data_IF_841611805100
#
_entry.id   IF_841611805100
#
_cell.length_a   1.000
_cell.length_b   1.000
_cell.length_c   1.000
_cell.angle_alpha   90.00
_cell.angle_beta   90.00
_cell.angle_gamma   90.00
#
_symmetry.space_group_name_H-M   'P 1'
#
loop_
_entity.id
_entity.type
_entity.pdbx_description
1 polymer ?
#
# COMPACT_ATOMS: atom_id res chain seq x y z
N UNK A 1 -2.30 23.46 -21.59
CA UNK A 1 -3.18 23.03 -20.63
C UNK A 1 -2.67 22.53 -19.36
N UNK A 2 -3.23 22.55 -18.45
CA UNK A 2 -2.93 21.79 -17.00
C UNK A 2 -2.88 20.60 -17.06
N UNK A 3 -1.44 19.72 -17.00
CA UNK A 3 -1.55 18.36 -17.14
C UNK A 3 -2.74 17.85 -15.87
N UNK A 4 -3.40 16.98 -15.85
CA UNK A 4 -3.96 15.85 -14.85
C UNK A 4 -2.75 15.25 -13.95
N UNK A 5 -3.74 15.11 -12.73
CA UNK A 5 -3.03 14.02 -11.74
C UNK A 5 -3.40 12.89 -12.05
N UNK A 6 -3.09 11.70 -11.73
CA UNK A 6 -3.29 10.19 -11.74
C UNK A 6 -2.51 9.98 -10.28
N UNK A 7 -3.53 9.38 -9.52
CA UNK A 7 -3.17 9.11 -8.31
C UNK A 7 -3.44 7.65 -8.20
N UNK A 8 -2.21 6.63 -8.07
CA UNK A 8 -2.49 5.24 -8.39
C UNK A 8 -1.37 4.60 -7.41
N UNK A 9 -2.62 3.50 -6.69
CA UNK A 9 -1.98 2.53 -6.04
C UNK A 9 -0.75 1.88 -7.01
N UNK A 10 0.08 0.46 -6.40
CA UNK A 10 1.30 -0.13 -7.29
C UNK A 10 0.43 -1.63 -7.65
N UNK A 11 0.86 -2.06 -5.85
CA UNK A 11 0.69 -3.27 -6.15
C UNK A 11 -1.06 -4.17 -6.63
N UNK A 12 -1.15 -4.59 -7.71
CA UNK A 12 -2.20 -5.53 -8.30
C UNK A 12 -3.30 -4.23 -9.17
N UNK A 13 -2.76 -3.21 -8.77
CA UNK A 13 -3.31 -1.82 -10.06
C UNK A 13 -2.56 -1.98 -11.13
N UNK A 14 -1.17 -1.61 -10.74
CA UNK A 14 -0.42 -1.24 -12.00
C UNK A 14 0.52 -2.42 -12.77
N UNK A 15 0.87 -3.28 -11.80
CA UNK A 15 1.53 -4.35 -12.07
C UNK A 15 1.09 -5.40 -10.45
N UNK A 16 2.05 -6.77 -10.66
CA UNK A 16 1.32 -7.35 -10.04
C UNK A 16 2.81 -8.65 -9.90
N UNK A 17 2.73 -9.43 -8.62
CA UNK A 17 3.88 -10.42 -8.63
C UNK A 17 3.88 -11.25 -9.97
N UNK A 18 4.61 -11.90 -10.42
CA UNK A 18 4.74 -13.06 -11.35
C UNK A 18 3.85 -14.57 -10.84
N UNK A 19 3.79 -14.50 -9.50
CA UNK A 19 3.01 -15.89 -8.99
C UNK A 19 1.40 -15.77 -9.34
N UNK A 20 1.43 -14.49 -8.70
CA UNK A 20 -0.28 -14.16 -8.82
C UNK A 20 -0.96 -14.15 -10.78
N UNK A 21 0.18 -13.68 -11.57
CA UNK A 21 -0.26 -13.85 -12.88
C UNK A 21 0.17 -14.83 -13.37
N UNK A 22 0.71 -15.78 -12.98
CA UNK A 22 0.61 -17.27 -13.76
C UNK A 22 -0.47 -18.52 -13.13
N UNK A 23 -0.12 -18.00 -11.88
CA UNK A 23 -0.37 -19.26 -10.82
C UNK A 23 -1.96 -18.93 -10.79
N UNK A 24 -2.11 -17.67 -10.60
CA UNK A 24 -3.85 -17.34 -10.08
C UNK A 24 -4.65 -16.52 -11.43
N UNK A 25 -4.16 -16.26 -12.23
CA UNK A 25 -4.55 -15.27 -13.65
C UNK A 25 -4.74 -15.95 -14.82
N UNK A 26 -3.83 -16.68 -14.65
CA UNK A 26 -3.00 -17.08 -16.60
C UNK A 26 -2.85 -16.35 -17.38
N UNK A 27 -1.99 -15.06 -16.99
CA UNK A 27 -1.26 -14.03 -17.25
C UNK A 27 -0.04 -14.30 -18.24
N UNK A 28 0.57 -14.05 -19.06
CA UNK A 28 2.07 -13.74 -19.59
C UNK A 28 2.54 -12.64 -18.78
N UNK A 29 3.49 -12.30 -18.03
CA UNK A 29 4.37 -11.02 -17.80
C UNK A 29 5.13 -10.52 -18.95
N UNK A 30 4.70 -9.41 -19.24
CA UNK A 30 5.97 -8.54 -20.18
C UNK A 30 6.92 -7.69 -20.12
N UNK A 31 6.20 -6.85 -19.16
CA UNK A 31 7.28 -6.05 -18.92
C UNK A 31 7.47 -5.67 -17.27
N UNK A 32 8.52 -5.88 -16.51
CA UNK A 32 9.25 -5.78 -15.46
C UNK A 32 8.26 -4.29 -14.76
N UNK A 33 7.69 -4.36 -13.72
CA UNK A 33 7.64 -3.20 -12.29
C UNK A 33 8.08 -2.96 -11.41
N UNK A 34 8.42 -4.08 -10.57
CA UNK A 34 9.01 -4.07 -9.43
C UNK A 34 10.40 -4.90 -9.21
N UNK A 35 11.50 -4.69 -8.70
CA UNK A 35 12.54 -5.76 -8.00
C UNK A 35 12.40 -6.62 -7.02
N UNK A 36 12.58 -7.51 -6.47
CA UNK A 36 13.11 -7.77 -5.26
C UNK A 36 14.35 -7.26 -4.57
N UNK A 37 14.53 -7.55 -3.64
CA UNK A 37 16.55 -7.05 -3.02
C UNK A 37 17.55 -7.75 -3.45
N UNK A 38 17.22 -8.77 -4.38
CA UNK A 38 18.47 -9.11 -5.45
C UNK A 38 18.63 -8.30 -6.43
N UNK A 39 18.10 -7.87 -6.65
CA UNK A 39 17.63 -6.68 -8.01
C UNK A 39 16.92 -7.19 -8.88
N UNK A 40 16.62 -8.41 -9.15
CA UNK A 40 15.68 -9.98 -9.80
C UNK A 40 14.06 -9.08 -10.21
N UNK A 41 13.76 -9.24 -11.11
CA UNK A 41 12.43 -8.43 -11.64
C UNK A 41 11.30 -9.81 -10.63
N UNK A 42 10.53 -9.33 -10.21
CA UNK A 42 9.62 -9.70 -9.16
C UNK A 42 7.89 -9.69 -9.35
N UNK A 43 7.90 -8.37 -9.87
CA UNK A 43 6.56 -7.69 -10.36
C UNK A 43 6.55 -7.89 -11.77
N UNK A 44 5.23 -8.11 -12.65
CA UNK A 44 5.17 -7.40 -13.66
C UNK A 44 3.86 -6.70 -14.44
N UNK A 45 4.46 -6.25 -15.57
CA UNK A 45 2.49 -5.42 -15.55
C UNK A 45 2.58 -6.73 -17.22
N UNK A 46 0.85 -7.07 -17.41
CA UNK A 46 0.89 -7.29 -19.20
C UNK A 46 1.12 -6.33 -20.10
N UNK A 47 0.96 -6.62 -21.28
CA UNK A 47 1.19 -5.72 -22.55
C UNK A 47 -0.36 -4.88 -22.24
N UNK A 48 -1.09 -4.68 -22.12
CA UNK A 48 -2.12 -3.46 -22.00
C UNK A 48 -1.54 -2.74 -20.57
N UNK A 49 -1.43 -3.17 -19.48
CA UNK A 49 -0.92 -2.56 -18.21
C UNK A 49 0.21 -1.75 -18.81
N UNK A 50 1.46 -2.08 -19.20
CA UNK A 50 2.36 -1.46 -19.64
C UNK A 50 1.93 -0.15 -20.61
N UNK A 51 1.24 -0.13 -21.67
CA UNK A 51 0.95 0.47 -22.64
C UNK A 51 -0.01 1.33 -21.72
N UNK A 52 -1.06 1.29 -20.71
CA UNK A 52 -1.78 1.95 -20.08
C UNK A 52 -0.74 2.94 -19.19
N UNK A 53 0.40 2.46 -18.54
CA UNK A 53 1.56 3.19 -18.09
C UNK A 53 1.78 4.46 -18.97
N UNK A 54 2.49 3.95 -19.92
CA UNK A 54 3.05 4.46 -20.92
C UNK A 54 2.36 5.80 -21.18
N UNK A 55 0.94 5.32 -21.68
CA UNK A 55 -0.06 6.57 -21.84
C UNK A 55 0.08 7.66 -20.59
N UNK A 56 -0.24 7.22 -19.28
CA UNK A 56 -0.65 7.98 -18.16
C UNK A 56 0.95 8.98 -18.22
N UNK A 57 1.93 8.24 -17.88
CA UNK A 57 2.98 8.57 -17.83
C UNK A 57 3.52 9.89 -19.03
N UNK A 58 3.10 9.65 -19.70
CA UNK A 58 3.12 10.45 -21.13
C UNK A 58 2.14 12.09 -21.14
N UNK A 59 1.06 11.76 -20.32
CA UNK A 59 -0.29 12.92 -20.17
C UNK A 59 -0.75 13.16 -18.88
N UNK A 60 0.11 12.49 -18.07
CA UNK A 60 -0.20 12.92 -16.81
C UNK A 60 1.05 13.36 -15.42
N UNK A 61 1.13 14.06 -14.04
CA UNK A 61 1.61 13.55 -13.40
C UNK A 61 0.65 12.19 -12.33
N UNK A 62 1.63 11.19 -13.03
CA UNK A 62 1.27 10.05 -12.84
C UNK A 62 1.81 10.28 -10.75
N UNK A 63 1.38 9.89 -9.89
CA UNK A 63 1.76 9.99 -8.85
C UNK A 63 1.42 8.60 -7.96
N UNK A 64 2.35 7.96 -7.63
CA UNK A 64 1.99 6.28 -6.71
C UNK A 64 1.60 6.79 -5.36
N UNK A 65 0.82 5.83 -5.18
CA UNK A 65 -0.12 5.94 -3.28
C UNK A 65 -0.13 4.42 -3.11
N UNK A 66 1.05 4.10 -2.28
CA UNK A 66 1.42 3.16 -2.27
C UNK A 66 1.71 2.11 -0.26
N UNK A 67 1.35 0.50 -0.38
CA UNK A 67 1.73 0.54 0.74
C UNK A 67 3.74 0.48 0.68
N UNK A 68 4.20 0.37 -0.03
CA UNK A 68 5.88 -0.10 0.13
C UNK A 68 6.48 1.21 0.61
N UNK A 69 7.44 0.91 1.72
CA UNK A 69 8.29 1.59 2.11
C UNK A 69 9.35 2.52 0.68
N UNK A 70 9.77 3.49 1.44
CA UNK A 70 10.65 4.32 0.46
C UNK A 70 11.93 3.19 0.08
N UNK A 71 12.46 2.39 0.27
CA UNK A 71 13.38 1.65 -0.02
C UNK A 71 13.01 0.54 -1.11
N UNK A 72 11.79 -0.13 -0.71
CA UNK A 72 11.05 -0.66 -2.11
C UNK A 72 10.32 0.05 -2.85
N UNK A 73 9.97 1.35 -3.10
CA UNK A 73 9.20 2.49 -4.20
C UNK A 73 11.17 2.20 -4.88
N UNK A 74 11.85 2.50 -4.71
CA UNK A 74 13.13 2.60 -5.28
C UNK A 74 13.56 1.40 -5.98
N UNK A 75 12.73 0.45 -5.67
CA UNK A 75 12.67 -0.74 -7.25
C UNK A 75 11.62 -0.75 -8.01
N UNK A 76 10.76 0.10 -8.03
CA UNK A 76 10.01 -0.02 -8.97
C UNK A 76 10.56 0.88 -10.27
N UNK A 77 10.09 -0.08 -11.46
CA UNK A 77 10.60 0.48 -12.42
C UNK A 77 10.22 1.13 -13.26
N UNK A 78 9.02 1.54 -12.90
CA UNK A 78 8.13 2.49 -13.74
C UNK A 78 8.95 4.00 -13.60
N UNK A 79 9.43 4.59 -14.53
CA UNK A 79 9.88 5.99 -14.50
C UNK A 79 9.05 7.11 -14.10
N UNK A 80 8.58 7.24 -12.86
CA UNK A 80 7.59 8.00 -12.24
C UNK A 80 8.68 9.63 -11.90
N UNK A 81 8.05 10.44 -12.28
CA UNK A 81 8.67 11.68 -12.20
C UNK A 81 8.03 13.29 -11.08
N UNK A 82 6.89 12.50 -11.14
CA UNK A 82 6.24 13.22 -9.59
C UNK A 82 6.39 12.92 -8.30
N UNK A 83 5.57 13.70 -7.50
CA UNK A 83 5.90 12.98 -6.14
C UNK A 83 5.52 11.41 -6.06
N UNK A 84 5.53 10.99 -4.66
CA UNK A 84 5.15 9.72 -4.16
C UNK A 84 4.71 9.69 -3.34
N UNK A 85 3.25 9.17 -3.09
CA UNK A 85 3.00 8.56 -1.68
C UNK A 85 3.12 7.25 -1.07
N UNK A 86 4.46 6.79 0.00
CA UNK A 86 4.55 6.01 0.55
C UNK A 86 4.16 5.12 1.83
N UNK A 87 4.63 4.24 1.94
CA UNK A 87 4.40 3.59 3.35
C UNK A 87 3.03 4.20 3.90
N UNK A 88 2.12 3.17 2.72
CA UNK A 88 0.79 3.82 3.33
C UNK A 88 0.01 4.99 3.77
N UNK A 89 0.95 6.23 2.96
CA UNK A 89 0.70 7.62 3.41
C UNK A 89 1.44 7.79 4.80
N UNK A 90 2.84 7.12 5.19
CA UNK A 90 3.63 7.70 6.16
C UNK A 90 4.38 8.71 5.60
N UNK A 91 4.67 8.32 3.98
CA UNK A 91 5.44 9.50 3.44
C UNK A 91 5.04 9.89 2.21
N UNK A 92 5.60 11.07 2.18
CA UNK A 92 5.45 11.40 0.73
C UNK A 92 6.58 12.57 -0.19
N UNK A 93 7.13 11.63 -0.91
CA UNK A 93 8.50 11.81 -1.68
C UNK A 93 8.64 13.19 -2.82
N UNK A 94 9.55 14.24 -2.87
CA UNK A 94 9.18 15.24 -3.76
C UNK A 94 9.94 14.66 -5.27
N UNK A 95 9.49 15.35 -6.37
CA UNK A 95 9.76 14.49 -7.60
C UNK A 95 11.73 14.21 -7.57
N UNK A 96 12.09 14.99 -6.53
CA UNK A 96 13.55 14.52 -6.34
C UNK A 96 14.29 13.81 -5.41
N UNK A 97 13.20 12.34 -4.91
CA UNK A 97 12.64 11.45 -4.25
C UNK A 97 12.85 11.89 -2.65
N UNK A 98 12.71 13.23 -2.11
CA UNK A 98 13.31 13.58 -0.83
C UNK A 98 12.36 13.47 -0.25
N UNK A 99 12.41 13.25 1.31
CA UNK A 99 10.53 13.41 1.76
C UNK A 99 10.40 14.71 2.17
N UNK A 100 9.25 14.77 1.60
CA UNK A 100 8.43 16.38 2.00
C UNK A 100 8.69 16.96 3.42
N UNK A 101 9.04 18.46 3.62
CA UNK A 101 9.50 18.39 5.31
C UNK A 101 8.38 18.73 5.98
N UNK A 102 7.48 19.41 5.09
CA UNK A 102 6.22 19.75 5.92
C UNK A 102 5.02 18.76 6.65
N UNK A 103 4.93 17.68 5.70
CA UNK A 103 4.41 16.45 5.86
C UNK A 103 5.23 15.32 7.13
N UNK A 104 6.72 15.16 6.59
CA UNK A 104 7.30 14.36 7.51
C UNK A 104 7.20 14.65 8.83
N UNK A 105 7.52 16.37 9.40
CA UNK A 105 7.01 16.77 10.47
C UNK A 105 6.09 16.51 11.23
N UNK A 106 4.87 16.63 10.65
CA UNK A 106 3.19 16.62 11.26
C UNK A 106 3.37 15.13 11.02
N UNK A 107 3.98 13.78 10.53
CA UNK A 107 3.92 12.72 10.68
C UNK A 107 4.75 12.22 12.47
N UNK A 108 6.05 12.56 11.96
CA UNK A 108 6.95 12.41 13.23
C UNK A 108 6.06 13.14 14.96
N UNK A 109 5.75 13.79 15.03
CA UNK A 109 4.84 13.94 15.68
C UNK A 109 3.78 13.67 15.80
N UNK A 110 3.05 12.73 14.76
CA UNK A 110 1.56 12.08 15.01
C UNK A 110 1.93 10.45 15.26
N UNK A 111 3.33 10.02 15.23
CA UNK A 111 3.64 8.70 15.73
C UNK A 111 4.26 8.87 16.91
N UNK A 112 4.88 10.19 17.58
CA UNK A 112 5.62 10.02 19.02
C UNK A 112 4.76 8.61 19.80
N UNK A 113 3.42 9.07 19.93
CA UNK A 113 2.41 8.06 20.81
C UNK A 113 2.24 6.43 20.58
N UNK A 114 2.74 6.58 19.23
CA UNK A 114 2.34 4.71 18.93
C UNK A 114 3.59 4.16 19.31
N UNK A 115 5.10 4.70 19.13
CA UNK A 115 6.12 4.50 18.97
C UNK A 115 6.62 2.59 20.14
N UNK A 116 6.32 3.15 22.00
CA UNK A 116 6.24 2.31 22.57
C UNK A 116 5.60 0.95 22.22
N UNK A 117 3.76 1.34 22.00
CA UNK A 117 3.08 0.25 21.54
C UNK A 117 3.88 -0.38 20.75
N UNK A 118 4.21 -0.12 19.69
CA UNK A 118 4.61 -0.84 18.08
C UNK A 118 5.72 -1.64 18.83
N UNK A 119 6.32 -1.37 19.79
CA UNK A 119 7.73 -2.32 20.36
C UNK A 119 7.51 -3.38 20.87
N UNK A 120 6.02 -2.95 21.98
CA UNK A 120 5.60 -4.13 23.10
C UNK A 120 4.82 -4.55 22.21
N UNK A 121 4.28 -4.09 21.17
CA UNK A 121 3.19 -5.44 20.51
C UNK A 121 4.14 -6.31 19.72
N UNK A 122 5.40 -6.09 19.02
CA UNK A 122 6.17 -6.30 18.19
C UNK A 122 6.69 -7.90 18.70
N UNK A 123 7.06 -7.74 20.00
CA UNK A 123 7.64 -8.28 21.31
C UNK A 123 6.68 -9.73 21.62
N UNK A 124 5.31 -9.04 21.64
CA UNK A 124 4.57 -10.27 22.43
C UNK A 124 3.94 -11.35 21.20
N UNK A 125 4.34 -10.53 20.15
CA UNK A 125 3.89 -11.43 18.66
C UNK A 125 4.68 -12.48 18.83
N UNK A 126 6.02 -12.08 18.82
CA UNK A 126 7.02 -12.50 18.71
C UNK A 126 7.25 -13.95 19.89
N UNK A 127 6.90 -13.30 20.90
CA UNK A 127 7.41 -14.31 22.51
C UNK A 127 6.33 -15.12 21.62
N UNK A 128 4.85 -14.60 22.03
CA UNK A 128 3.48 -15.25 21.28
C UNK A 128 3.90 -16.87 20.16
N UNK A 129 4.45 -16.18 19.17
CA UNK A 129 5.04 -17.49 18.43
C UNK A 129 5.65 -18.26 18.73
N UNK A 130 7.33 -18.04 19.25
CA UNK A 130 7.80 -19.04 19.82
C UNK A 130 7.35 -19.83 20.40
N UNK A 131 6.47 -19.73 21.91
CA UNK A 131 6.03 -20.10 22.61
C UNK A 131 5.11 -21.41 21.91
N UNK A 132 4.49 -21.00 21.47
CA UNK A 132 3.23 -22.01 20.54
C UNK A 132 4.35 -23.03 18.96
N UNK A 133 5.36 -22.43 19.17
CA UNK A 133 5.96 -23.29 18.01
C UNK A 133 5.40 -22.59 16.37
N UNK A 134 4.84 -21.30 16.39
CA UNK A 134 4.43 -21.26 14.83
C UNK A 134 5.93 -20.76 14.37
N UNK A 135 5.80 -20.84 12.81
CA UNK A 135 6.36 -20.36 11.90
C UNK A 135 6.42 -18.90 11.43
N UNK A 136 5.85 -17.84 12.33
CA UNK A 136 5.61 -16.87 11.94
C UNK A 136 7.03 -15.72 11.95
N UNK A 137 6.89 -14.30 11.45
CA UNK A 137 7.25 -13.16 12.35
C UNK A 137 6.84 -11.99 12.41
N UNK A 138 6.97 -11.16 13.24
CA UNK A 138 6.36 -10.04 13.33
C UNK A 138 7.74 -8.66 12.61
N UNK A 139 7.34 -7.72 12.22
CA UNK A 139 8.46 -6.57 11.93
C UNK A 139 7.72 -5.26 12.03
N UNK A 140 8.35 -4.21 12.51
CA UNK A 140 7.96 -3.07 12.35
C UNK A 140 8.63 -2.47 11.04
N UNK A 141 8.09 -1.69 10.42
CA UNK A 141 8.78 -0.84 9.47
C UNK A 141 8.88 0.18 9.93
N UNK A 142 10.02 1.18 9.69
CA UNK A 142 10.92 2.16 9.85
C UNK A 142 11.08 3.13 8.65
N UNK A 143 10.38 4.36 9.01
CA UNK A 143 11.08 5.77 7.64
C UNK A 143 11.44 6.58 8.84
N UNK A 144 12.28 7.67 8.06
CA UNK A 144 12.59 8.80 8.50
C UNK A 144 13.61 8.49 9.82
N UNK A 145 14.53 7.47 9.00
CA UNK A 145 15.67 6.43 10.03
C UNK A 145 14.84 5.92 11.15
N UNK A 146 14.97 5.53 11.96
CA UNK A 146 14.33 4.89 13.18
C UNK A 146 13.36 5.10 13.95
N UNK A 147 12.30 5.83 13.03
CA UNK A 147 10.41 6.16 13.16
C UNK A 147 10.08 4.97 13.43
N UNK A 148 9.43 4.22 14.03
CA UNK A 148 8.18 3.04 13.57
C UNK A 148 7.51 3.60 13.19
N UNK A 149 6.96 2.78 11.96
CA UNK A 149 5.72 3.51 11.31
C UNK A 149 4.80 2.46 11.41
N UNK A 150 5.10 1.09 11.38
CA UNK A 150 3.75 0.24 11.18
C UNK A 150 4.13 -0.83 11.36
N UNK A 151 3.11 -1.95 12.52
CA UNK A 151 3.83 -3.52 12.42
C UNK A 151 3.19 -4.16 11.54
N UNK A 152 3.81 -5.26 11.01
CA UNK A 152 3.34 -6.15 10.24
C UNK A 152 3.63 -7.83 10.73
N UNK A 153 3.03 -8.99 11.11
CA UNK A 153 2.98 -9.86 10.56
C UNK A 153 2.72 -10.62 9.71
N UNK A 154 3.11 -12.39 9.57
CA UNK A 154 3.40 -12.66 8.38
C UNK A 154 3.61 -14.83 8.85
N UNK A 155 2.91 -15.84 8.48
CA UNK A 155 3.28 -16.47 8.22
C UNK A 155 4.45 -17.22 7.67
N UNK A 156 5.28 -18.05 7.54
CA UNK A 156 6.28 -18.34 6.87
C UNK A 156 5.52 -19.29 5.91
N UNK A 157 4.97 -19.75 6.23
CA UNK A 157 4.34 -21.02 5.02
C UNK A 157 2.94 -20.09 5.36
N UNK A 158 2.74 -19.69 3.55
CA UNK A 158 1.21 -18.47 3.33
C UNK A 158 0.27 -19.19 3.44
N UNK A 159 0.17 -20.64 3.53
CA UNK A 159 -0.89 -21.25 3.28
C UNK A 159 -1.81 -21.23 4.70
N UNK A 160 -1.04 -20.65 5.69
CA UNK A 160 -1.80 -20.81 7.42
C UNK A 160 -2.30 -19.28 7.57
N UNK A 161 -3.04 -19.02 6.77
CA UNK A 161 -3.96 -17.87 7.18
C UNK A 161 -4.43 -17.95 8.44
N UNK A 162 -5.22 -18.50 8.79
CA UNK A 162 -5.97 -19.10 9.88
C UNK A 162 -5.52 -19.00 11.00
N UNK A 163 -4.22 -19.46 11.33
CA UNK A 163 -3.08 -19.91 12.31
C UNK A 163 -2.60 -18.10 12.69
N UNK A 164 -2.16 -17.53 11.31
CA UNK A 164 -2.21 -16.10 11.41
C UNK A 164 -3.04 -15.14 11.88
N UNK A 165 -4.45 -15.09 11.67
CA UNK A 165 -5.69 -14.47 12.12
C UNK A 165 -5.91 -14.66 13.67
N UNK A 166 -5.72 -15.81 13.84
CA UNK A 166 -6.14 -16.53 15.52
C UNK A 166 -5.10 -15.36 16.45
N UNK A 167 -3.66 -15.76 15.68
CA UNK A 167 -2.79 -14.65 16.32
C UNK A 167 -3.16 -12.72 16.66
N UNK A 168 -3.69 -12.56 15.49
CA UNK A 168 -4.20 -11.27 15.16
C UNK A 168 -4.96 -10.81 16.15
N UNK A 169 -6.25 -11.76 16.29
CA UNK A 169 -7.83 -11.39 17.20
C UNK A 169 -6.88 -11.73 18.51
N UNK A 170 -6.26 -12.51 19.29
CA UNK A 170 -5.53 -12.25 20.63
C UNK A 170 -4.65 -11.18 20.79
N UNK A 171 -3.83 -10.79 19.89
CA UNK A 171 -3.06 -9.61 20.03
C UNK A 171 -3.98 -8.45 19.97
N UNK A 172 -5.03 -8.35 19.68
CA UNK A 172 -6.12 -7.23 19.85
C UNK A 172 -6.90 -6.92 21.21
N UNK A 173 -6.53 -8.42 21.71
CA UNK A 173 -7.51 -8.54 23.30
C UNK A 173 -6.36 -8.36 23.98
N UNK A 174 -5.09 -8.83 23.98
CA UNK A 174 -3.87 -8.10 24.55
C UNK A 174 -3.42 -6.67 24.80
N UNK A 175 -3.27 -6.24 23.95
CA UNK A 175 -3.10 -4.99 23.77
C UNK A 175 -3.99 -3.57 23.37
N UNK A 176 -4.18 -2.49 23.87
CA UNK A 176 -5.29 -1.58 23.37
C UNK A 176 -4.79 -1.05 21.97
N UNK A 177 -5.66 -1.90 21.05
CA UNK A 177 -5.88 -1.27 19.36
C UNK A 177 -6.26 0.38 19.66
N UNK A 178 -6.96 0.23 20.33
CA UNK A 178 -7.50 2.19 19.70
C UNK A 178 -6.38 2.89 19.30
N UNK A 179 -7.09 3.89 18.61
CA UNK A 179 -6.04 4.36 17.33
C UNK A 179 -5.16 3.63 16.46
N UNK A 180 -5.27 2.13 16.24
CA UNK A 180 -4.86 1.62 15.06
C UNK A 180 -5.84 1.11 14.22
N UNK A 181 -5.77 1.18 12.90
CA UNK A 181 -6.67 0.06 12.27
C UNK A 181 -5.66 -1.17 11.76
N UNK A 182 -6.36 -2.14 12.12
CA UNK A 182 -5.85 -3.75 11.45
C UNK A 182 -6.28 -3.60 9.69
N UNK A 183 -5.35 -4.09 9.12
CA UNK A 183 -5.17 -4.83 7.74
C UNK A 183 -4.92 -6.05 7.84
N UNK A 184 -5.68 -6.85 7.08
CA UNK A 184 -5.51 -8.28 6.89
C UNK A 184 -5.72 -8.49 5.39
N UNK A 185 -4.65 -8.88 4.46
CA UNK A 185 -4.71 -9.20 3.24
C UNK A 185 -3.80 -10.68 3.24
N UNK A 186 -4.67 -11.79 2.82
CA UNK A 186 -4.00 -12.56 3.00
C UNK A 186 -2.86 -13.47 3.62
N UNK A 187 -1.80 -13.55 3.71
CA UNK A 187 -0.97 -13.51 4.51
C UNK A 187 -0.12 -12.77 5.07
N UNK A 188 -0.52 -11.88 5.13
CA UNK A 188 0.01 -10.31 5.87
C UNK A 188 -1.58 -9.66 6.44
N UNK A 189 -0.81 -9.58 7.86
CA UNK A 189 -1.91 -8.53 9.07
C UNK A 189 -0.81 -7.73 9.05
N UNK A 190 -1.42 -6.15 9.40
CA UNK A 190 -1.00 -5.33 9.71
C UNK A 190 -1.60 -4.02 10.68
N UNK A 191 -0.86 -4.08 11.63
CA UNK A 191 -1.57 -2.86 12.80
C UNK A 191 -0.87 -1.58 12.53
N UNK A 192 -1.78 -0.23 11.63
CA UNK A 192 -1.29 0.49 11.01
C UNK A 192 -2.10 1.54 12.39
N UNK A 193 -0.79 2.86 12.88
CA UNK A 193 -1.44 3.92 13.53
C UNK A 193 -2.16 4.85 12.49
N UNK A 194 -3.94 5.12 13.08
CA UNK A 194 -4.54 6.50 12.28
C UNK A 194 -3.69 6.99 11.79
N UNK A 195 -3.21 7.62 12.07
CA UNK A 195 -2.32 8.94 11.15
C UNK A 195 -1.61 8.28 9.90
N UNK A 196 -0.88 7.50 9.65
CA UNK A 196 -0.68 6.68 8.29
C UNK A 196 -1.88 6.28 7.79
N UNK A 197 -2.48 7.04 6.66
CA UNK A 197 -3.55 6.58 5.82
C UNK A 197 -3.27 7.35 4.88
N UNK A 198 -3.60 6.45 3.33
CA UNK A 198 -3.06 7.50 1.77
C UNK A 198 -3.99 8.44 1.66
N UNK A 199 -5.42 8.79 2.00
CA UNK A 199 -6.03 9.62 1.76
C UNK A 199 -5.61 10.71 2.81
N UNK A 200 -5.45 10.99 4.20
CA UNK A 200 -4.51 12.06 4.51
C UNK A 200 -3.51 12.39 3.80
N UNK A 201 -2.62 11.37 3.60
CA UNK A 201 -1.39 11.99 2.49
C UNK A 201 -1.39 12.71 1.46
N UNK A 202 -2.66 11.88 0.50
CA UNK A 202 -3.29 12.36 -1.12
C UNK A 202 -4.12 13.58 -0.82
N UNK A 203 -4.64 13.81 0.39
CA UNK A 203 -5.68 15.50 1.21
C UNK A 203 -4.46 16.29 1.11
N UNK A 204 -3.15 15.90 1.86
CA UNK A 204 -1.97 17.03 1.92
C UNK A 204 -1.75 17.44 0.43
N UNK A 205 -1.42 16.46 0.00
CA UNK A 205 -0.55 16.58 -1.70
C UNK A 205 -0.96 16.99 -2.47
N UNK A 206 -2.62 16.78 -2.60
CA UNK A 206 -3.75 17.29 -3.39
C UNK A 206 -4.03 19.21 -2.87
N UNK A 207 -4.00 19.03 -1.68
CA UNK A 207 -4.19 20.73 -1.74
C UNK A 207 -2.59 21.57 -1.55
N UNK A 208 -1.64 20.95 -1.67
CA UNK A 208 -0.28 21.78 -1.59
C UNK A 208 -0.08 21.90 -3.34
N UNK A 209 -0.88 21.33 -4.25
CA UNK A 209 -0.52 21.21 -5.50
C UNK A 209 -1.87 21.94 -6.10
N UNK A 210 -2.72 22.04 -5.46
CA UNK A 210 -3.86 22.78 -5.93
C UNK A 210 -3.53 24.57 -5.79
N UNK A 211 -2.79 24.54 -4.56
CA UNK A 211 -2.32 26.14 -3.85
C UNK A 211 -1.19 26.19 -5.02
N UNK A 212 -0.80 25.73 -5.82
CA UNK A 212 0.69 26.03 -6.56
C UNK A 212 0.20 25.89 -8.11
N UNK A 213 -0.41 25.53 -8.55
CA UNK A 213 -0.94 25.34 -9.97
C UNK A 213 -2.01 25.44 -10.56
N UNK A 214 -2.92 25.58 -9.16
CA UNK A 214 -4.80 25.81 -9.65
C UNK A 214 -5.52 25.09 -9.20
N UNK A 215 -6.44 24.70 -10.60
CA UNK A 215 -7.85 23.91 -10.74
C UNK A 215 -6.78 22.64 -11.85
N UNK A 216 -6.87 21.26 -11.97
CA UNK A 216 -6.79 20.16 -12.61
C UNK A 216 -7.73 18.69 -12.58
N UNK A 217 -7.99 18.29 -13.56
CA UNK A 217 -8.41 16.45 -13.14
C UNK A 217 -7.55 16.04 -12.62
N UNK A 218 -8.14 14.98 -11.48
CA UNK A 218 -7.85 14.29 -10.41
C UNK A 218 -8.57 12.80 -11.05
N UNK A 219 -8.09 11.66 -11.18
CA UNK A 219 -8.03 10.59 -11.14
C UNK A 219 -7.21 9.78 -10.11
N UNK A 220 -7.57 9.08 -9.66
CA UNK A 220 -7.98 7.73 -8.66
C UNK A 220 -7.70 6.70 -9.23
N UNK A 221 -6.39 5.54 -8.91
CA UNK A 221 -6.76 4.24 -9.01
C UNK A 221 -6.41 3.35 -8.38
N UNK A 222 -7.15 2.39 -7.85
CA UNK A 222 -6.56 1.33 -6.67
C UNK A 222 -7.47 0.02 -6.73
N UNK A 223 -7.00 -1.07 -6.14
CA UNK A 223 -7.51 -2.36 -6.10
C UNK A 223 -8.24 -2.59 -4.99
N UNK A 224 -7.58 -2.06 -3.63
CA UNK A 224 -8.14 -2.33 -2.59
C UNK A 224 -9.06 -1.78 -1.67
N UNK A 225 -9.86 -2.38 -1.50
CA UNK A 225 -10.95 -1.55 -0.56
C UNK A 225 -10.12 -0.42 0.83
N UNK A 226 -9.59 -0.22 0.94
CA UNK A 226 -8.78 0.70 1.30
C UNK A 226 -8.45 1.65 0.82
N UNK A 227 -8.32 1.32 -0.41
CA UNK A 227 -7.81 2.88 -1.41
C UNK A 227 -8.29 3.65 -1.30
N UNK A 228 -10.24 3.09 -1.81
CA UNK A 228 -11.55 4.00 -1.36
C UNK A 228 -11.18 5.55 -1.28
N UNK A 229 -10.59 5.40 0.03
CA UNK A 229 -10.24 6.62 1.31
C UNK A 229 -9.18 7.91 0.44
N UNK A 230 -8.67 7.26 -0.46
CA UNK A 230 -8.05 8.22 -1.57
C UNK A 230 -8.37 8.47 -2.65
N UNK A 231 -9.27 7.26 -3.35
CA UNK A 231 -10.19 7.42 -4.64
C UNK A 231 -10.79 8.32 -4.69
N UNK A 232 -11.82 8.37 -3.60
CA UNK A 232 -12.75 9.46 -3.18
C UNK A 232 -12.37 11.08 -3.02
N UNK A 233 -11.28 11.02 -2.70
CA UNK A 233 -10.82 12.65 -3.04
C UNK A 233 -10.82 13.11 -4.72
N UNK A 234 -10.77 12.45 -5.38
CA UNK A 234 -10.20 12.67 -6.99
C UNK A 234 -11.61 12.96 -7.46
N UNK A 235 -11.45 13.48 -8.55
CA UNK A 235 -13.36 13.74 -9.68
C UNK A 235 -13.90 12.67 -10.23
N UNK A 236 -12.71 11.01 -10.59
CA UNK A 236 -12.56 10.19 -11.22
C UNK A 236 -12.26 9.37 -10.50
N UNK A 237 -12.29 7.51 -10.13
CA UNK A 237 -11.44 7.16 -9.90
C UNK A 237 -12.19 5.72 -11.06
N UNK A 238 -10.82 4.81 -10.79
CA UNK A 238 -11.23 3.57 -11.55
C UNK A 238 -10.45 2.44 -10.70
N UNK A 239 -11.16 1.13 -10.69
CA UNK A 239 -10.63 -0.47 -10.88
C UNK A 239 -10.22 -0.55 -11.72
N UNK A 240 -8.96 -1.79 -11.30
CA UNK A 240 -8.69 -2.96 -11.97
C UNK A 240 -10.15 -3.71 -12.08
N UNK A 241 -10.26 -5.02 -13.21
CA UNK A 241 -11.34 -5.62 -13.28
C UNK A 241 -11.06 -6.76 -12.22
N UNK A 242 -9.60 -6.78 -11.87
CA UNK A 242 -9.41 -8.20 -11.42
C UNK A 242 -9.37 -8.08 -9.76
N UNK A 243 -10.12 -7.22 -8.94
CA UNK A 243 -9.31 -6.71 -8.28
C UNK A 243 -10.24 -6.95 -7.04
N UNK A 244 -9.66 -6.48 -5.56
CA UNK A 244 -10.43 -6.81 -4.01
C UNK A 244 -11.71 -5.97 -4.03
N UNK A 245 -11.63 -4.22 -4.36
CA UNK A 245 -12.68 -4.11 -4.81
C UNK A 245 -13.66 -4.30 -5.64
N UNK A 246 -13.59 -4.39 -6.84
CA UNK A 246 -14.31 -4.84 -7.89
C UNK A 246 -15.23 -6.11 -7.64
N UNK A 247 -14.38 -7.17 -6.90
CA UNK A 247 -15.44 -8.46 -6.63
C UNK A 247 -16.14 -8.22 -5.25
N UNK A 248 -15.77 -6.87 -4.53
CA UNK A 248 -16.48 -6.96 -3.12
C UNK A 248 -17.77 -6.10 -4.09
N UNK A 249 -17.49 -5.06 -4.66
CA UNK A 249 -19.01 -4.48 -5.58
C UNK A 249 -20.08 -5.70 -6.59
N UNK A 250 -19.33 -7.14 -6.84
CA UNK A 250 -19.95 -7.79 -7.44
C UNK A 250 -21.07 -8.62 -6.78
N UNK A 251 -19.87 -8.88 -5.62
CA UNK A 251 -20.38 -9.81 -4.42
C UNK A 251 -21.76 -9.46 -3.63
N UNK A 252 -21.62 -7.82 -3.38
CA UNK A 252 -22.39 -7.06 -2.60
C UNK A 252 -23.83 -6.49 -3.55
N UNK A 253 -23.60 -6.56 -4.91
CA UNK A 253 -24.39 -5.73 -5.58
C UNK A 253 -25.50 -6.74 -6.41
N UNK A 254 -24.93 -7.96 -6.85
CA UNK A 254 -25.38 -8.94 -7.87
C UNK A 254 -25.27 -10.34 -6.51
N UNK A 255 -24.91 -10.76 -5.70
CA UNK A 255 -24.91 -11.78 -5.48
C UNK A 255 -23.65 -13.14 -6.01
N UNK A 256 -22.70 -12.68 -6.38
CA UNK A 256 -21.96 -13.88 -7.45
C UNK A 256 -20.68 -14.14 -6.45
N UNK A 257 -21.46 -14.76 -6.03
CA UNK A 257 -19.97 -16.04 -5.32
C UNK A 257 -19.39 -16.62 -6.20
N UNK A 258 -18.15 -16.04 -6.20
CA UNK A 258 -17.17 -17.26 -7.15
C UNK A 258 -17.02 -18.61 -6.62
N UNK A 259 -17.82 -19.50 -6.87
CA UNK A 259 -17.68 -20.91 -7.22
C UNK A 259 -16.57 -21.08 -7.99
N UNK A 260 -15.42 -20.89 -8.15
CA UNK A 260 -14.27 -21.76 -8.99
C UNK A 260 -12.84 -21.82 -8.42
#
# INVERSE_FOLDING_TARGET
MTKPVIFSDLDDTLFQTRRKMVNELALEPYRAGALDPSLTPRSFMTEEQAMLVDWMLEYADLIPVTARGTGEIARVTIPFRSWAVTTHGAVILTPEGEPEPVWKAQMLTALAPYAEQLHTMQHGITELMAERHINGWARINYEYGDTPIYLVMKHRDSTRIEELYAIADEIEQRYPTAGFYLHRNSNNVAWLPDPVEKGRAVTYLLNTLRAERGTFPVIGLGDSLSDHRFMTLCTWYGLPRQSQFAEAIARRIFGDTQDA
#
